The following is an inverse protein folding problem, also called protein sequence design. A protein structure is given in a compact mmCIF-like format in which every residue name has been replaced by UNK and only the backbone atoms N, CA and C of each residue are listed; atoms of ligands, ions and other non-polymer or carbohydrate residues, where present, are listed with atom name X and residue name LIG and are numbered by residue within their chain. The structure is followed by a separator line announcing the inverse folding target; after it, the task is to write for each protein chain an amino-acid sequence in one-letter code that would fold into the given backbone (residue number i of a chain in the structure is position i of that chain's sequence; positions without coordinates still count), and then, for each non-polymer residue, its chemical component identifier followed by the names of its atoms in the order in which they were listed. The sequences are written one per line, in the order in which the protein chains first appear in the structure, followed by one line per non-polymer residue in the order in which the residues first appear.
data_IF_551872202090
#
_entry.id   IF_551872202090
#
_cell.length_a   1.000
_cell.length_b   1.000
_cell.length_c   1.000
_cell.angle_alpha   90.00
_cell.angle_beta   90.00
_cell.angle_gamma   90.00
#
_symmetry.space_group_name_H-M   'P 1'
#
loop_
_entity.id
_entity.type
_entity.pdbx_description
1 polymer ?
#
# COMPACT_ATOMS: atom_id res chain seq x y z
N UNK A 1 15.54 -1.27 -21.84
CA UNK A 1 14.91 -0.30 -21.39
C UNK A 1 14.04 -0.60 -20.17
N UNK A 2 13.57 -0.31 -19.13
CA UNK A 2 13.26 -0.14 -17.82
C UNK A 2 11.66 0.17 -17.54
N UNK A 3 11.32 -0.20 -16.75
CA UNK A 3 9.51 -0.50 -16.36
C UNK A 3 9.45 0.08 -14.67
N UNK A 4 8.77 0.93 -14.78
CA UNK A 4 8.29 1.35 -13.33
C UNK A 4 6.99 0.35 -13.42
N UNK A 5 6.95 -0.23 -11.69
CA UNK A 5 5.60 -1.10 -12.28
C UNK A 5 4.81 -0.64 -10.56
N UNK A 6 3.62 -0.05 -10.56
CA UNK A 6 2.70 -0.06 -9.37
C UNK A 6 1.82 -0.98 -9.77
N UNK A 7 1.33 -1.12 -8.58
CA UNK A 7 0.29 -2.30 -8.67
C UNK A 7 -0.94 -2.14 -7.22
N UNK A 8 -1.89 -2.11 -7.82
CA UNK A 8 -3.41 -1.86 -7.52
C UNK A 8 -4.09 -3.42 -7.43
N UNK A 9 -3.65 -4.24 -5.57
CA UNK A 9 -4.02 -5.34 -6.23
C UNK A 9 -5.89 -5.87 -5.57
N UNK A 10 -6.33 -4.52 -4.91
CA UNK A 10 -7.50 -5.05 -5.28
C UNK A 10 -8.98 -4.26 -5.78
N UNK A 11 -8.23 -3.61 -7.18
CA UNK A 11 -8.61 -3.53 -8.67
C UNK A 11 -9.46 -1.90 -7.80
N UNK A 12 -9.11 -1.00 -7.08
CA UNK A 12 -9.77 0.58 -6.59
C UNK A 12 -9.56 1.02 -7.76
N UNK A 13 -8.77 1.24 -8.52
CA UNK A 13 -8.80 2.07 -9.62
C UNK A 13 -9.97 1.62 -10.90
N UNK A 14 -10.14 0.02 -10.97
CA UNK A 14 -11.24 -0.04 -11.89
C UNK A 14 -12.55 0.19 -10.69
N UNK A 15 -12.75 -0.44 -9.81
CA UNK A 15 -13.74 -0.41 -8.98
C UNK A 15 -14.81 1.15 -8.70
N UNK A 16 -13.46 1.86 -7.78
CA UNK A 16 -14.04 3.64 -7.48
C UNK A 16 -13.72 4.74 -8.53
N UNK A 17 -12.76 4.15 -9.84
CA UNK A 17 -12.41 5.13 -10.85
C UNK A 17 -13.04 5.16 -11.90
N UNK A 18 -13.82 3.49 -12.23
CA UNK A 18 -13.94 2.69 -13.48
C UNK A 18 -12.66 2.94 -15.06
N UNK A 19 -11.15 2.87 -14.21
CA UNK A 19 -10.40 2.77 -15.44
C UNK A 19 -9.90 1.30 -15.22
N UNK A 20 -9.90 0.83 -16.42
CA UNK A 20 -9.21 -0.75 -16.39
C UNK A 20 -7.82 -0.38 -16.48
N UNK A 21 -7.31 -1.36 -15.81
CA UNK A 21 -6.15 -2.02 -16.06
C UNK A 21 -5.85 -3.03 -17.58
N UNK A 22 -4.36 -3.14 -17.89
CA UNK A 22 -3.39 -2.32 -17.30
C UNK A 22 -2.96 -0.54 -17.82
N UNK A 23 -2.69 0.24 -17.16
CA UNK A 23 -2.59 1.39 -17.60
C UNK A 23 -1.09 2.11 -17.76
N UNK A 24 -0.72 1.50 -19.24
CA UNK A 24 0.72 2.50 -19.42
C UNK A 24 1.01 3.38 -20.01
N UNK A 25 1.84 4.31 -19.40
CA UNK A 25 2.50 5.82 -19.71
C UNK A 25 1.83 6.37 -18.90
N UNK A 26 2.82 7.46 -18.76
CA UNK A 26 3.36 8.72 -17.79
C UNK A 26 2.12 9.37 -17.65
N UNK A 27 1.32 10.36 -19.23
CA UNK A 27 -0.34 10.58 -18.49
C UNK A 27 -1.26 10.10 -18.54
N UNK A 28 -1.03 8.45 -19.02
CA UNK A 28 -2.46 8.09 -18.44
C UNK A 28 -2.16 7.26 -17.31
N UNK A 29 -1.20 7.14 -17.01
CA UNK A 29 -1.10 7.00 -15.32
C UNK A 29 -1.58 8.47 -14.12
N UNK A 30 -1.08 9.33 -14.53
CA UNK A 30 -1.47 10.91 -14.30
C UNK A 30 -2.82 11.01 -14.04
N UNK A 31 -3.49 10.71 -15.30
CA UNK A 31 -4.96 11.05 -15.32
C UNK A 31 -6.06 9.85 -14.54
N UNK A 32 -5.52 9.05 -15.10
CA UNK A 32 -5.76 7.23 -13.64
C UNK A 32 -5.62 8.01 -12.11
N UNK A 33 -4.68 8.27 -12.30
CA UNK A 33 -4.79 8.85 -10.66
C UNK A 33 -5.66 10.18 -10.40
N UNK A 34 -5.56 11.06 -11.37
CA UNK A 34 -6.86 12.06 -10.74
C UNK A 34 -7.89 11.57 -10.58
N UNK A 35 -8.24 10.58 -11.60
CA UNK A 35 -9.90 9.62 -11.21
C UNK A 35 -9.99 9.05 -9.95
N UNK A 36 -8.84 8.16 -9.91
CA UNK A 36 -9.31 7.86 -8.03
C UNK A 36 -9.05 8.55 -7.00
N UNK A 37 -8.01 9.32 -7.06
CA UNK A 37 -7.84 10.40 -6.17
C UNK A 37 -9.30 11.33 -6.32
N UNK A 38 -10.04 11.63 -7.00
CA UNK A 38 -11.49 12.42 -6.74
C UNK A 38 -12.63 11.94 -7.00
N UNK A 39 -12.29 10.21 -7.08
CA UNK A 39 -13.32 9.41 -6.29
C UNK A 39 -13.29 9.35 -5.08
N UNK A 40 -12.36 8.63 -4.69
CA UNK A 40 -11.92 8.10 -3.47
C UNK A 40 -10.58 9.32 -2.96
N UNK A 41 -10.35 9.86 -2.12
CA UNK A 41 -9.41 11.02 -1.89
C UNK A 41 -8.53 10.12 -0.53
N UNK A 42 -9.03 9.39 -0.07
CA UNK A 42 -8.81 8.79 1.12
C UNK A 42 -7.57 7.26 0.59
N UNK A 43 -8.25 6.60 -0.41
CA UNK A 43 -6.75 5.67 -0.90
C UNK A 43 -5.70 6.10 -1.08
N UNK A 44 -4.34 5.10 -0.56
CA UNK A 44 -3.64 5.42 -0.32
C UNK A 44 -2.92 4.92 -2.18
N UNK A 45 -2.93 4.46 -3.05
CA UNK A 45 -3.10 4.09 -4.64
C UNK A 45 -2.73 4.84 -5.09
N UNK A 46 -3.44 6.26 -4.97
CA UNK A 46 -3.40 7.18 -5.64
C UNK A 46 -2.25 7.97 -5.30
N UNK A 47 -1.48 8.01 -4.36
CA UNK A 47 -0.18 8.12 -3.81
C UNK A 47 1.33 6.96 -4.87
N UNK A 48 0.62 5.82 -4.66
CA UNK A 48 1.38 5.09 -5.38
C UNK A 48 2.00 5.37 -6.53
N UNK A 49 0.62 5.38 -7.52
CA UNK A 49 0.99 6.05 -8.89
C UNK A 49 1.49 7.43 -8.79
N UNK A 50 1.34 8.23 -8.33
CA UNK A 50 1.97 9.68 -8.06
C UNK A 50 3.93 9.23 -8.06
N UNK A 51 4.00 8.55 -6.97
CA UNK A 51 5.33 7.86 -6.49
C UNK A 51 6.30 7.53 -7.77
N UNK A 52 4.93 6.12 -8.73
CA UNK A 52 5.53 5.72 -10.04
C UNK A 52 6.17 6.90 -11.57
N UNK A 53 5.31 7.22 -11.15
CA UNK A 53 5.41 8.63 -11.98
C UNK A 53 6.71 9.24 -11.79
N UNK A 54 6.53 10.19 -10.33
CA UNK A 54 7.98 10.45 -9.89
C UNK A 54 9.39 10.00 -10.12
N UNK A 55 9.44 8.65 -9.89
CA UNK A 55 10.13 7.29 -10.04
C UNK A 55 10.76 7.44 -11.42
N UNK A 56 9.88 7.47 -12.39
CA UNK A 56 10.32 7.05 -13.95
C UNK A 56 10.13 8.40 -14.33
N UNK A 57 10.19 9.93 -14.07
CA UNK A 57 11.07 11.17 -14.22
C UNK A 57 12.03 11.51 -13.70
N UNK A 58 12.30 10.51 -12.59
CA UNK A 58 13.63 10.78 -11.72
C UNK A 58 14.77 9.59 -12.96
N UNK A 59 14.32 8.46 -13.07
CA UNK A 59 14.97 7.68 -14.10
C UNK A 59 15.56 8.36 -15.40
N UNK A 60 14.49 8.65 -15.81
CA UNK A 60 14.41 9.41 -17.15
C UNK A 60 15.08 10.69 -17.32
N UNK A 61 15.50 11.30 -16.22
CA UNK A 61 16.71 12.34 -16.14
C UNK A 61 17.33 11.85 -15.60
N UNK A 62 17.73 11.25 -15.25
CA UNK A 62 19.21 10.08 -15.24
C UNK A 62 20.13 9.75 -16.43
N UNK A 63 18.87 9.54 -17.62
CA UNK A 63 19.39 9.48 -19.06
C UNK A 63 18.46 8.09 -19.28
N UNK A 64 18.23 7.35 -18.38
CA UNK A 64 17.38 5.77 -19.07
C UNK A 64 16.36 5.85 -19.62
N UNK A 65 15.97 4.89 -20.88
CA UNK A 65 14.61 4.83 -21.13
C UNK A 65 13.76 3.81 -20.48
N UNK A 66 12.67 4.61 -19.60
CA UNK A 66 11.72 3.76 -18.43
C UNK A 66 10.10 4.13 -19.06
N UNK A 67 9.47 3.40 -19.01
CA UNK A 67 8.17 3.57 -18.66
C UNK A 67 7.70 3.49 -17.39
N UNK A 68 5.98 3.64 -17.24
CA UNK A 68 5.04 3.64 -16.13
C UNK A 68 4.15 2.90 -16.53
N UNK A 69 3.99 1.89 -15.84
CA UNK A 69 2.75 1.35 -15.66
C UNK A 69 1.84 1.10 -14.20
N UNK A 70 0.38 0.92 -14.44
CA UNK A 70 0.29 0.61 -13.01
C UNK A 70 -0.85 -0.89 -13.32
N UNK A 71 -0.30 -1.74 -12.78
CA UNK A 71 -1.27 -3.06 -12.70
C UNK A 71 -2.24 -2.97 -11.90
N UNK A 72 -4.17 -3.80 -12.54
CA UNK A 72 -4.65 -3.76 -11.57
C UNK A 72 -5.34 -5.34 -11.87
N UNK A 73 -5.68 -5.56 -10.05
CA UNK A 73 -5.87 -6.48 -9.42
C UNK A 73 -7.49 -7.04 -9.93
N UNK A 74 -7.99 -7.36 -8.78
CA UNK A 74 -9.11 -7.58 -8.56
C UNK A 74 -10.17 -7.54 -7.48
N UNK A 75 -11.25 -7.41 -7.18
CA UNK A 75 -11.91 -7.51 -5.83
C UNK A 75 -12.05 -8.39 -4.97
N UNK A 76 -11.92 -9.18 -5.87
CA UNK A 76 -11.72 -10.51 -4.79
C UNK A 76 -10.18 -11.43 -4.55
N UNK A 77 -9.37 -9.84 -3.82
CA UNK A 77 -8.05 -10.78 -3.16
C UNK A 77 -7.58 -11.86 -2.96
N UNK A 78 -6.19 -12.22 -3.44
CA UNK A 78 -5.74 -13.46 -4.12
C UNK A 78 -5.87 -14.63 -5.18
N UNK A 79 -5.61 -14.79 -4.99
CA UNK A 79 -5.12 -16.11 -6.48
C UNK A 79 -6.15 -15.97 -7.82
N UNK A 80 -7.22 -14.73 -7.53
CA UNK A 80 -7.81 -14.30 -8.73
C UNK A 80 -7.31 -13.07 -9.08
N UNK A 81 -7.19 -12.35 -8.05
CA UNK A 81 -5.93 -10.77 -8.57
C UNK A 81 -4.80 -11.21 -9.03
N UNK A 82 -3.87 -12.20 -8.21
CA UNK A 82 -2.84 -12.46 -8.57
C UNK A 82 -2.24 -12.54 -9.35
N UNK A 83 -3.51 -13.59 -10.49
CA UNK A 83 -3.11 -14.21 -12.03
C UNK A 83 -3.66 -13.16 -12.64
N UNK A 84 -4.68 -11.97 -12.53
CA UNK A 84 -5.02 -10.85 -13.47
C UNK A 84 -3.83 -10.27 -13.46
N UNK A 85 -3.10 -9.76 -12.48
CA UNK A 85 -1.60 -8.48 -12.46
C UNK A 85 -0.73 -9.60 -12.78
N UNK A 86 -0.43 -10.89 -13.12
CA UNK A 86 0.53 -11.67 -13.75
C UNK A 86 0.46 -11.75 -15.01
N UNK A 87 -1.02 -11.77 -15.32
CA UNK A 87 -1.34 -11.62 -16.87
C UNK A 87 -1.39 -10.02 -17.44
N UNK A 88 -1.66 -9.38 -16.78
CA UNK A 88 -1.37 -7.99 -17.24
C UNK A 88 0.15 -7.16 -17.37
N UNK A 89 0.70 -8.03 -16.98
CA UNK A 89 2.65 -8.20 -16.61
C UNK A 89 3.15 -8.56 -17.95
N UNK A 90 2.45 -9.97 -18.22
CA UNK A 90 2.70 -10.70 -19.57
C UNK A 90 2.24 -10.25 -20.79
N UNK A 91 1.50 -9.14 -20.79
CA UNK A 91 0.75 -8.65 -21.94
C UNK A 91 1.73 -7.32 -22.20
N UNK A 92 2.50 -6.31 -21.35
CA UNK A 92 3.23 -5.52 -20.80
C UNK A 92 4.42 -5.62 -21.73
N UNK A 93 4.54 -6.85 -21.07
CA UNK A 93 5.91 -7.34 -21.40
C UNK A 93 6.54 -8.21 -22.91
N UNK A 94 4.84 -8.16 -23.60
CA UNK A 94 4.69 -8.65 -24.70
C UNK A 94 5.05 -7.74 -25.89
N UNK A 95 4.67 -6.66 -25.53
CA UNK A 95 4.45 -5.11 -26.30
C UNK A 95 5.83 -4.38 -26.42
N UNK A 96 6.40 -4.43 -25.03
CA UNK A 96 7.44 -4.11 -24.68
C UNK A 96 8.63 -4.71 -24.06
N UNK A 97 9.88 -4.62 -25.00
CA UNK A 97 11.10 -5.34 -24.29
C UNK A 97 11.93 -4.67 -22.85
N UNK A 98 10.94 -5.29 -22.06
CA UNK A 98 11.61 -4.65 -20.67
C UNK A 98 12.56 -5.61 -20.04
N UNK A 99 13.74 -4.89 -19.78
CA UNK A 99 14.94 -5.92 -19.35
C UNK A 99 14.69 -6.22 -17.95
N UNK A 100 14.07 -4.97 -16.99
CA UNK A 100 14.44 -5.21 -15.88
C UNK A 100 12.96 -4.14 -15.06
N UNK A 101 12.45 -3.98 -14.13
CA UNK A 101 11.56 -3.41 -13.34
C UNK A 101 12.01 -3.05 -12.46
N UNK A 102 11.55 -1.85 -11.71
CA UNK A 102 11.39 -1.34 -10.05
C UNK A 102 9.68 -1.65 -9.89
N UNK A 103 9.51 -2.08 -8.52
CA UNK A 103 8.27 -2.23 -8.11
C UNK A 103 8.33 -1.12 -7.00
N UNK A 104 6.86 -0.49 -7.49
CA UNK A 104 6.36 0.69 -6.23
C UNK A 104 4.98 -0.06 -5.60
N UNK A 105 4.82 0.13 -4.72
CA UNK A 105 3.71 -0.37 -3.55
C UNK A 105 3.50 0.36 -2.39
N UNK A 106 2.78 0.75 -1.92
CA UNK A 106 1.99 0.85 -0.86
C UNK A 106 1.67 0.44 0.51
N UNK A 107 1.52 -0.81 0.03
CA UNK A 107 0.99 -1.73 1.17
C UNK A 107 1.94 -2.67 1.61
N UNK A 108 1.76 -3.45 2.78
CA UNK A 108 2.57 -5.10 3.06
C UNK A 108 2.27 -6.12 1.87
N UNK A 109 0.88 -5.44 1.71
CA UNK A 109 -0.18 -7.02 1.06
C UNK A 109 0.18 -7.05 -0.53
N UNK A 110 1.13 -5.87 -1.10
CA UNK A 110 1.60 -6.09 -2.76
C UNK A 110 2.69 -6.68 -2.69
N UNK A 111 3.05 -6.39 -1.36
CA UNK A 111 4.44 -7.82 -1.53
C UNK A 111 4.39 -8.80 -1.64
N UNK A 112 3.71 -9.17 -1.34
CA UNK A 112 3.16 -10.58 -1.67
C UNK A 112 2.97 -11.29 -3.13
N UNK A 113 3.13 -10.41 -3.78
CA UNK A 113 3.03 -10.22 -5.54
C UNK A 113 4.55 -10.05 -6.00
N UNK A 114 5.63 -9.91 -5.23
CA UNK A 114 7.10 -10.12 -5.58
C UNK A 114 7.55 -11.37 -6.40
N UNK A 115 7.21 -12.27 -5.46
CA UNK A 115 7.99 -13.70 -5.95
C UNK A 115 7.39 -13.70 -7.70
N UNK A 116 5.85 -13.12 -7.89
CA UNK A 116 5.19 -13.50 -8.82
C UNK A 116 5.66 -12.90 -9.78
N UNK A 117 6.06 -11.21 -9.71
CA UNK A 117 6.43 -10.31 -10.69
C UNK A 117 7.97 -10.58 -10.95
N UNK A 118 8.68 -10.62 -9.72
CA UNK A 118 9.83 -11.41 -10.34
C UNK A 118 10.37 -13.01 -11.18
N UNK A 119 9.55 -13.58 -11.15
CA UNK A 119 9.26 -15.00 -11.66
C UNK A 119 9.58 -14.29 -13.54
N UNK A 120 8.59 -13.48 -14.11
CA UNK A 120 8.72 -12.45 -15.25
C UNK A 120 9.95 -12.30 -16.00
N UNK A 121 10.66 -11.09 -14.92
CA UNK A 121 11.57 -10.79 -15.09
C UNK A 121 11.94 -9.82 -14.01
N UNK A 122 13.44 -9.82 -14.15
CA UNK A 122 14.42 -8.97 -12.98
C UNK A 122 13.86 -8.07 -12.39
N UNK A 123 13.78 -7.72 -11.07
CA UNK A 123 13.05 -6.82 -10.64
C UNK A 123 14.73 -5.86 -9.84
N UNK A 124 14.86 -4.80 -10.41
CA UNK A 124 16.15 -4.14 -10.08
C UNK A 124 16.10 -3.31 -8.50
N UNK A 125 14.76 -3.02 -8.26
CA UNK A 125 14.75 -2.24 -6.69
C UNK A 125 13.55 -2.33 -6.23
N UNK A 126 12.60 -2.13 -5.17
CA UNK A 126 11.67 -1.92 -4.49
C UNK A 126 11.53 -0.65 -3.83
N UNK A 127 10.55 0.56 -4.43
CA UNK A 127 10.21 1.30 -3.75
C UNK A 127 8.94 1.29 -2.69
N UNK A 128 8.65 1.67 -1.61
CA UNK A 128 7.84 1.47 -0.85
C UNK A 128 7.29 3.17 -0.49
N UNK A 129 5.96 2.91 -0.67
CA UNK A 129 5.12 4.65 -0.68
C UNK A 129 4.66 4.28 0.78
N UNK A 130 4.98 4.87 1.54
CA UNK A 130 3.73 5.33 2.68
C UNK A 130 2.85 6.59 2.84
N UNK A 131 2.01 6.86 2.66
CA UNK A 131 0.99 7.33 3.00
C UNK A 131 1.03 8.19 4.14
N UNK A 132 1.78 9.18 4.88
CA UNK A 132 1.16 9.48 6.24
C UNK A 132 -0.29 10.07 6.44
N UNK A 133 -1.42 8.79 7.15
CA UNK A 133 -2.40 9.70 7.50
C UNK A 133 -1.63 10.23 8.88
N UNK A 134 -2.12 11.28 9.54
CA UNK A 134 -1.78 11.82 10.45
C UNK A 134 -2.39 11.87 11.72
N UNK A 135 -3.56 11.15 11.66
CA UNK A 135 -4.72 11.56 12.80
C UNK A 135 -4.95 10.43 13.55
N UNK A 136 -4.96 9.40 13.48
CA UNK A 136 -5.63 7.59 13.84
C UNK A 136 -4.54 7.13 15.42
N UNK A 137 -2.86 7.33 14.65
CA UNK A 137 -2.58 7.20 15.79
C UNK A 137 -1.98 8.36 17.20
N UNK A 138 -1.98 9.40 16.45
CA UNK A 138 -1.78 10.64 17.88
C UNK A 138 -3.06 11.02 18.44
N UNK A 139 -4.45 10.46 17.65
CA UNK A 139 -5.63 11.04 18.24
C UNK A 139 -5.54 9.73 19.37
N UNK A 140 -5.36 8.44 18.74
CA UNK A 140 -5.44 7.40 19.94
C UNK A 140 -4.07 7.19 20.76
N UNK A 141 -3.35 7.84 20.65
CA UNK A 141 -2.31 8.09 21.76
C UNK A 141 -2.16 8.80 22.48
N UNK A 142 -2.77 10.31 21.81
CA UNK A 142 -3.31 10.92 22.96
C UNK A 142 -4.21 10.80 24.00
N UNK A 143 -5.50 10.58 23.14
CA UNK A 143 -6.44 9.78 23.82
C UNK A 143 -6.00 9.09 25.46
N UNK A 144 -5.16 7.81 24.60
CA UNK A 144 -4.90 6.83 25.88
C UNK A 144 -3.91 7.82 26.73
N UNK A 145 -2.68 8.17 26.23
CA UNK A 145 -1.99 9.08 27.02
C UNK A 145 -2.70 10.06 28.18
N UNK A 146 -3.80 10.59 27.67
CA UNK A 146 -4.67 11.58 28.38
C UNK A 146 -5.28 10.77 29.48
N UNK A 147 -6.03 9.83 28.99
CA UNK A 147 -6.90 9.32 30.13
C UNK A 147 -5.94 8.65 31.22
N UNK A 148 -4.96 7.83 31.15
CA UNK A 148 -4.06 7.66 31.93
C UNK A 148 -3.55 8.65 33.04
N UNK A 149 -3.06 9.90 32.61
CA UNK A 149 -2.90 10.93 33.01
C UNK A 149 -3.96 11.27 33.86
N UNK A 150 -4.77 11.15 33.37
CA UNK A 150 -6.63 12.14 34.21
C UNK A 150 -6.48 11.50 35.40
N UNK A 151 -6.44 11.53 36.76
CA UNK A 151 -6.16 11.55 38.10
C UNK A 151 -7.47 10.96 38.76
N UNK A 152 -9.07 11.21 38.05
CA UNK A 152 -9.89 11.50 38.61
C UNK A 152 -9.99 9.70 38.00
N UNK A 153 -10.32 9.32 36.65
CA UNK A 153 -9.91 8.27 35.37
C UNK A 153 -9.21 7.00 36.33
N UNK A 154 -7.58 7.67 36.91
CA UNK A 154 -6.75 6.70 37.17
C UNK A 154 -7.00 6.33 38.74
N UNK A 155 -7.74 7.17 39.54
CA UNK A 155 -8.10 6.75 41.09
C UNK A 155 -9.42 5.77 41.02
N UNK A 156 -10.21 5.91 39.72
CA UNK A 156 -12.02 5.38 39.67
C UNK A 156 -11.84 4.20 39.22
N UNK A 157 -10.49 4.00 38.47
CA UNK A 157 -10.28 2.44 37.08
C UNK A 157 -9.22 1.50 37.64
N UNK A 158 -8.56 2.48 37.59
CA UNK A 158 -7.02 2.01 37.30
C UNK A 158 -6.29 1.01 38.76
N UNK A 159 -6.58 1.94 39.79
CA UNK A 159 -6.20 1.71 40.98
C UNK A 159 -7.57 0.49 41.40
N UNK A 160 -8.71 0.07 41.42
CA UNK A 160 -9.50 -1.12 42.23
C UNK A 160 -9.24 -2.10 40.84
N UNK A 161 -8.87 -1.88 39.78
CA UNK A 161 -8.37 -3.18 38.76
C UNK A 161 -6.92 -3.38 38.78
N UNK A 162 -5.77 -3.19 39.41
CA UNK A 162 -4.55 -3.27 39.85
C UNK A 162 -4.75 -4.06 41.35
N UNK A 163 -5.40 -3.79 42.06
CA UNK A 163 -6.49 -4.10 43.71
C UNK A 163 -6.58 -5.68 42.70
N UNK A 164 -7.95 -5.93 41.84
CA UNK A 164 -8.61 -7.07 41.31
C UNK A 164 -7.52 -7.91 41.17
N UNK A 165 -6.35 -7.72 40.35
CA UNK A 165 -5.50 -8.35 39.68
C UNK A 165 -4.29 -9.05 40.97
N UNK A 166 -3.72 -8.25 41.37
CA UNK A 166 -3.18 -8.58 42.67
C UNK A 166 -3.87 -9.75 43.60
N UNK A 167 -5.06 -9.14 44.02
CA UNK A 167 -5.77 -10.34 44.69
C UNK A 167 -6.09 -11.73 43.99
N UNK A 168 -6.37 -11.50 42.37
CA UNK A 168 -6.68 -13.01 41.99
C UNK A 168 -5.23 -13.37 41.85
N UNK A 169 -3.75 -12.55 42.02
CA UNK A 169 -2.89 -13.55 42.13
C UNK A 169 -1.91 -13.87 43.15
N UNK A 170 -3.21 -13.28 44.21
CA UNK A 170 -2.29 -13.81 45.59
C UNK A 170 -3.48 -15.82 45.79
N UNK A 171 -4.53 -15.52 44.85
CA UNK A 171 -5.54 -16.45 45.10
C UNK A 171 -4.99 -17.76 44.34
N UNK A 172 -4.06 -17.55 42.85
CA UNK A 172 -3.77 -18.48 42.60
C UNK A 172 -2.57 -18.88 43.41
N UNK A 173 -0.94 -17.77 44.02
CA UNK A 173 -0.45 -18.19 44.58
C UNK A 173 -0.75 -19.25 45.76
N UNK A 174 -1.85 -19.13 46.78
CA UNK A 174 -2.20 -20.15 47.99
C UNK A 174 -2.88 -21.04 47.30
N UNK A 175 -3.30 -21.62 46.17
CA UNK A 175 -3.65 -22.63 45.64
C UNK A 175 -2.86 -24.00 45.26
#
# INVERSE_FOLDING_TARGET
MRLVVGVDRDDDLGRKAGVPGPVVGRQAVLDAALKLGTADPEDSDTNAMFAAVNLADELRRAGESVEVVILTGDGHVGTVSDRRVAAQLDQVLAEIPVEAFHLVSDGEEDEYLYPLLASRRHVDSIRKVYVRQSASIQGTYYTLVRALKDQKLRTKTLLPLAGLFIFLSLIWYFQ
#
